data_IF_602941321080
#
_entry.id   IF_602941321080
#
_cell.length_a   1.000
_cell.length_b   1.000
_cell.length_c   1.000
_cell.angle_alpha   90.00
_cell.angle_beta   90.00
_cell.angle_gamma   90.00
#
_symmetry.space_group_name_H-M   'P 1'
#
loop_
_entity.id
_entity.type
_entity.pdbx_description
1 polymer ?
#
# COMPACT_ATOMS: atom_id res chain seq x y z
N UNK A 1 4.62 -16.95 -16.21
CA UNK A 1 4.97 -18.03 -15.00
C UNK A 1 2.93 -18.19 -14.54
N UNK A 2 2.59 -16.95 -14.15
CA UNK A 2 0.84 -17.07 -13.92
C UNK A 2 0.67 -17.99 -14.58
N UNK A 3 0.36 -17.66 -16.22
CA UNK A 3 -0.63 -18.12 -16.85
C UNK A 3 -0.19 -19.77 -16.93
N UNK A 4 1.00 -20.50 -17.06
CA UNK A 4 1.64 -21.69 -16.83
C UNK A 4 0.98 -21.98 -15.77
N UNK A 5 1.26 -21.92 -14.23
CA UNK A 5 0.89 -22.25 -13.01
C UNK A 5 -0.89 -22.67 -13.49
N UNK A 6 -1.86 -21.53 -13.97
CA UNK A 6 -2.75 -21.74 -14.23
C UNK A 6 -3.40 -22.88 -14.74
N UNK A 7 -2.60 -22.98 -15.85
CA UNK A 7 -2.96 -23.70 -16.93
C UNK A 7 -2.82 -25.70 -16.71
N UNK A 8 -1.79 -25.57 -15.61
CA UNK A 8 -1.16 -26.78 -14.81
C UNK A 8 -2.24 -26.95 -13.85
N UNK A 9 -2.45 -26.43 -13.00
CA UNK A 9 -3.50 -26.21 -11.13
C UNK A 9 -4.59 -26.03 -11.50
N UNK A 10 -5.42 -25.38 -12.56
CA UNK A 10 -6.68 -24.50 -12.85
C UNK A 10 -7.17 -23.42 -11.63
N UNK A 11 -6.00 -23.24 -10.49
CA UNK A 11 -5.91 -22.16 -9.99
C UNK A 11 -5.37 -20.79 -9.85
N UNK A 12 -5.87 -19.67 -9.30
CA UNK A 12 -5.07 -18.54 -9.56
C UNK A 12 -4.52 -17.77 -7.85
N UNK A 13 -3.51 -17.87 -8.24
CA UNK A 13 -2.49 -17.32 -7.00
C UNK A 13 -2.33 -15.89 -6.90
N UNK A 14 -2.17 -15.41 -5.89
CA UNK A 14 -1.94 -14.10 -5.96
C UNK A 14 -1.18 -13.96 -4.11
N UNK A 15 0.28 -12.96 -4.02
CA UNK A 15 0.59 -12.35 -2.46
C UNK A 15 -0.13 -11.66 -1.85
N UNK A 16 -1.49 -12.19 -1.24
CA UNK A 16 -1.59 -11.00 -0.20
C UNK A 16 -1.54 -11.63 1.50
N UNK A 17 -2.19 -10.88 2.33
CA UNK A 17 -2.10 -11.44 3.73
C UNK A 17 -2.93 -12.38 4.31
N UNK A 18 -3.89 -12.92 3.31
CA UNK A 18 -5.28 -13.38 3.65
C UNK A 18 -4.97 -14.81 3.21
N UNK A 19 -3.74 -14.86 2.37
CA UNK A 19 -3.71 -16.11 1.70
C UNK A 19 -3.23 -15.91 0.05
N UNK A 20 -2.98 -16.95 -0.09
CA UNK A 20 -2.23 -16.90 -2.01
C UNK A 20 -3.03 -17.41 -3.01
N UNK A 21 -4.00 -18.39 -2.32
CA UNK A 21 -5.31 -18.90 -3.25
C UNK A 21 -5.85 -18.23 -3.20
N UNK A 22 -6.71 -17.37 -4.43
CA UNK A 22 -8.06 -16.91 -4.84
C UNK A 22 -9.32 -17.42 -4.83
N UNK A 23 -10.42 -17.50 -4.70
CA UNK A 23 -11.73 -17.97 -4.63
C UNK A 23 -12.11 -18.58 -6.47
N UNK A 24 -12.11 -19.94 -6.36
CA UNK A 24 -12.62 -20.69 -7.17
C UNK A 24 -13.53 -19.69 -8.76
N UNK A 25 -13.79 -18.69 -7.97
CA UNK A 25 -14.98 -17.69 -8.85
C UNK A 25 -13.72 -16.85 -9.82
N UNK A 26 -12.30 -16.59 -9.61
CA UNK A 26 -11.28 -16.04 -10.48
C UNK A 26 -10.57 -17.02 -11.14
N UNK A 27 -10.62 -16.91 -12.33
CA UNK A 27 -10.39 -17.85 -13.40
C UNK A 27 -9.27 -17.41 -14.25
N UNK A 28 -8.54 -16.49 -14.09
CA UNK A 28 -7.49 -15.63 -14.54
C UNK A 28 -7.19 -14.45 -14.16
N UNK A 29 -5.57 -13.83 -14.08
CA UNK A 29 -4.83 -13.28 -13.55
C UNK A 29 -5.10 -11.97 -13.61
N UNK A 30 -5.83 -10.99 -15.11
CA UNK A 30 -6.56 -10.57 -15.06
C UNK A 30 -8.06 -10.15 -13.93
N UNK A 31 -8.37 -11.31 -13.68
CA UNK A 31 -9.94 -11.21 -12.67
C UNK A 31 -9.01 -10.65 -11.12
N UNK A 32 -8.18 -10.77 -10.92
CA UNK A 32 -7.62 -10.51 -9.76
C UNK A 32 -7.71 -9.13 -9.19
N UNK A 33 -7.74 -8.07 -10.02
CA UNK A 33 -7.76 -6.74 -9.45
C UNK A 33 -8.98 -6.13 -9.44
N UNK A 34 -9.50 -6.90 -10.17
CA UNK A 34 -11.46 -7.07 -10.11
C UNK A 34 -12.07 -7.50 -8.43
N UNK A 35 -11.36 -8.63 -8.39
CA UNK A 35 -11.57 -9.22 -7.29
C UNK A 35 -11.00 -9.03 -5.81
N UNK A 36 -9.98 -8.06 -5.33
CA UNK A 36 -8.90 -7.53 -4.89
C UNK A 36 -10.19 -5.65 -4.13
N UNK A 37 -10.11 -5.25 -5.82
CA UNK A 37 -10.98 -3.97 -5.78
C UNK A 37 -12.32 -4.17 -4.94
N UNK A 38 -13.21 -5.22 -5.36
CA UNK A 38 -14.48 -5.53 -5.02
C UNK A 38 -14.04 -5.40 -3.15
N UNK A 39 -12.98 -6.34 -2.91
CA UNK A 39 -12.77 -6.33 -1.42
C UNK A 39 -12.46 -4.90 -0.77
N UNK A 40 -11.88 -4.66 -1.12
CA UNK A 40 -11.52 -3.10 -0.74
C UNK A 40 -12.55 -2.19 -0.44
N UNK A 41 -13.47 -2.05 -1.61
CA UNK A 41 -14.41 -0.83 -1.81
C UNK A 41 -15.47 -1.75 -0.14
N UNK A 42 -15.47 -2.82 -0.01
CA UNK A 42 -16.53 -3.05 0.66
C UNK A 42 -15.99 -2.89 2.46
N UNK A 43 -14.41 -3.17 2.49
CA UNK A 43 -13.70 -2.54 3.48
C UNK A 43 -13.99 -1.16 3.75
N UNK A 44 -13.58 -0.20 2.53
CA UNK A 44 -13.92 1.19 2.75
C UNK A 44 -15.26 1.81 3.32
N UNK A 45 -16.23 0.97 2.74
CA UNK A 45 -17.94 1.46 2.88
C UNK A 45 -18.01 1.22 4.63
N UNK A 46 -17.49 0.22 4.93
CA UNK A 46 -17.75 0.12 6.64
C UNK A 46 -16.71 0.93 7.29
N UNK A 47 -15.56 1.03 6.62
CA UNK A 47 -14.50 2.11 7.26
C UNK A 47 -15.36 3.76 7.28
N UNK A 48 -16.32 3.79 6.22
CA UNK A 48 -17.20 5.28 6.35
C UNK A 48 -18.30 5.19 7.70
N UNK A 49 -19.05 3.79 7.62
CA UNK A 49 -20.06 3.92 8.60
C UNK A 49 -19.66 3.56 10.19
N UNK A 50 -18.58 2.87 10.36
CA UNK A 50 -17.76 3.61 11.70
C UNK A 50 -17.50 4.24 11.67
N UNK A 51 -16.92 5.28 10.81
CA UNK A 51 -16.10 6.52 11.03
C UNK A 51 -17.58 7.51 11.51
N UNK A 52 -18.72 7.81 10.47
CA UNK A 52 -19.88 8.39 10.75
C UNK A 52 -20.25 7.58 12.01
N UNK A 53 -20.13 6.32 12.41
CA UNK A 53 -20.82 6.31 13.73
C UNK A 53 -19.85 6.92 14.83
N UNK A 54 -18.70 8.03 14.85
CA UNK A 54 -17.55 7.82 15.81
C UNK A 54 -17.01 7.00 16.08
N UNK A 55 -16.70 5.76 15.74
CA UNK A 55 -15.95 4.35 15.80
C UNK A 55 -14.23 4.64 15.33
N UNK A 56 -13.74 5.86 15.74
CA UNK A 56 -12.58 6.15 14.96
C UNK A 56 -11.39 5.25 14.42
N UNK A 57 -11.31 4.37 16.07
CA UNK A 57 -10.31 3.26 16.07
C UNK A 57 -10.54 2.19 15.34
N UNK A 58 -11.60 1.81 15.21
CA UNK A 58 -12.68 1.05 14.17
C UNK A 58 -12.24 1.38 12.73
N UNK A 59 -12.84 2.66 12.35
CA UNK A 59 -12.17 3.28 10.80
C UNK A 59 -11.13 3.63 10.45
N UNK A 60 -9.84 4.20 11.13
CA UNK A 60 -8.68 3.68 11.25
C UNK A 60 -8.24 2.41 10.91
N UNK A 61 -8.16 1.34 11.36
CA UNK A 61 -8.06 -0.24 10.90
C UNK A 61 -8.52 -0.13 9.39
N UNK A 62 -10.09 0.17 9.24
CA UNK A 62 -10.34 -0.71 8.08
C UNK A 62 -10.20 0.29 6.75
N UNK A 63 -10.00 1.67 7.25
CA UNK A 63 -8.97 2.34 5.89
C UNK A 63 -8.17 2.08 5.98
N UNK A 64 -6.98 1.46 6.73
CA UNK A 64 -6.09 0.71 6.67
C UNK A 64 -5.55 -0.32 5.73
N UNK A 65 -6.84 -1.37 5.73
CA UNK A 65 -6.98 -2.33 5.48
C UNK A 65 -7.39 -2.27 4.15
N UNK A 66 -8.28 -1.51 4.02
CA UNK A 66 -8.49 -0.65 2.50
C UNK A 66 -7.63 -0.58 1.42
N UNK A 67 -6.94 0.56 1.59
CA UNK A 67 -5.67 0.61 1.35
C UNK A 67 -4.66 -0.14 1.09
N UNK A 68 -4.67 -1.18 1.89
CA UNK A 68 -3.77 -1.81 1.63
C UNK A 68 -3.78 -3.21 0.64
N UNK A 69 -5.48 -3.31 0.52
CA UNK A 69 -6.00 -4.32 -0.35
C UNK A 69 -6.21 -3.78 -1.42
N UNK A 70 -6.42 -2.29 -1.86
CA UNK A 70 -6.62 -1.52 -3.29
C UNK A 70 -4.98 -1.58 -3.76
N UNK A 71 -3.89 -1.27 -2.75
CA UNK A 71 -2.75 -1.45 -3.38
C UNK A 71 -2.31 -2.96 -3.81
N UNK A 72 -2.57 -3.91 -3.38
CA UNK A 72 -2.21 -5.38 -3.67
C UNK A 72 -3.53 -5.46 -4.92
N UNK A 73 -4.78 -4.63 -5.36
CA UNK A 73 -5.64 -4.90 -6.25
C UNK A 73 -4.65 -4.56 -7.41
N UNK A 74 -4.10 -3.20 -7.05
CA UNK A 74 -3.11 -2.78 -8.77
C UNK A 74 -1.98 -3.39 -9.26
N UNK A 75 -1.56 -4.23 -8.67
CA UNK A 75 0.01 -4.66 -8.63
C UNK A 75 -0.26 -5.60 -9.84
N UNK A 76 -1.33 -6.76 -9.76
CA UNK A 76 -1.36 -7.28 -11.34
C UNK A 76 -1.59 -6.59 -12.67
N UNK A 77 -2.03 -5.16 -12.27
CA UNK A 77 -2.25 -4.46 -13.70
C UNK A 77 -1.00 -4.04 -14.44
N UNK A 78 -0.24 -4.39 -14.90
CA UNK A 78 1.43 -4.35 -15.24
C UNK A 78 1.52 -2.83 -16.30
N UNK A 79 0.78 -2.69 -17.04
CA UNK A 79 0.85 -0.86 -17.66
C UNK A 79 -0.08 -0.33 -16.98
N UNK A 80 0.68 0.59 -16.85
CA UNK A 80 -0.18 2.43 -15.83
C UNK A 80 -1.30 2.86 -16.75
N UNK A 81 -2.61 2.44 -17.17
CA UNK A 81 -3.77 2.44 -17.69
C UNK A 81 -4.49 3.49 -16.32
N UNK A 82 -5.76 3.34 -16.76
CA UNK A 82 -6.96 4.43 -15.96
C UNK A 82 -7.52 3.31 -14.71
N UNK A 83 -7.33 2.13 -15.04
CA UNK A 83 -7.84 1.01 -13.90
C UNK A 83 -6.64 1.17 -12.89
N UNK A 84 -5.43 1.40 -13.29
CA UNK A 84 -4.10 0.92 -12.04
C UNK A 84 -4.06 2.58 -11.50
N UNK A 85 -4.49 3.36 -12.13
CA UNK A 85 -4.99 4.55 -11.62
C UNK A 85 -5.61 5.11 -10.61
N UNK A 86 -6.75 4.43 -10.80
CA UNK A 86 -7.97 4.20 -10.34
C UNK A 86 -7.78 3.55 -8.87
N UNK A 87 -7.11 2.31 -9.15
CA UNK A 87 -7.22 1.75 -7.68
C UNK A 87 -6.17 2.43 -7.27
N UNK A 88 -4.59 2.92 -7.39
CA UNK A 88 -4.47 3.30 -6.42
C UNK A 88 -4.72 4.36 -6.24
N UNK A 89 -5.14 5.61 -6.57
CA UNK A 89 -6.11 6.17 -6.17
C UNK A 89 -6.56 6.01 -5.18
N UNK A 90 -7.41 4.99 -5.55
CA UNK A 90 -7.92 4.30 -3.92
C UNK A 90 -7.23 3.98 -2.68
N UNK A 91 -6.47 3.45 -2.76
CA UNK A 91 -5.45 3.58 -2.40
C UNK A 91 -4.86 4.58 -0.83
N UNK A 92 -4.80 5.93 -2.33
CA UNK A 92 -4.20 6.89 -1.54
C UNK A 92 -5.34 7.42 -0.62
N UNK A 93 -6.56 7.61 -1.50
CA UNK A 93 -7.63 8.30 -0.45
C UNK A 93 -8.10 7.47 0.81
N UNK A 94 -7.70 6.17 0.88
CA UNK A 94 -7.97 5.58 2.48
C UNK A 94 -6.83 5.81 3.10
N UNK A 95 -5.72 5.85 2.64
CA UNK A 95 -4.17 6.33 3.26
C UNK A 95 -4.65 7.50 3.97
N UNK A 96 -5.42 8.49 3.10
CA UNK A 96 -5.16 10.35 3.60
C UNK A 96 -6.38 9.93 5.03
N UNK A 97 -7.25 8.93 4.66
CA UNK A 97 -7.95 9.08 6.45
C UNK A 97 -7.07 8.15 7.18
N UNK A 98 -6.23 7.33 6.63
CA UNK A 98 -5.29 6.80 7.84
C UNK A 98 -4.47 7.79 8.84
N UNK A 99 -3.94 8.54 7.73
CA UNK A 99 -3.13 9.99 8.82
C UNK A 99 -3.96 10.98 8.90
N UNK A 100 -5.26 11.04 9.06
CA UNK A 100 -6.41 12.08 9.67
C UNK A 100 -6.85 11.42 11.12
N UNK A 101 -6.97 10.13 10.81
CA UNK A 101 -7.24 9.30 12.13
C UNK A 101 -6.04 8.42 13.55
N UNK A 102 -4.73 8.42 12.65
CA UNK A 102 -3.69 8.31 13.47
C UNK A 102 -4.22 8.65 15.15
N UNK A 103 -3.44 8.23 16.17
CA UNK A 103 -3.57 8.68 17.02
C UNK A 103 -2.15 9.26 17.29
N UNK A 104 -0.80 9.10 16.21
CA UNK A 104 0.20 9.86 16.21
C UNK A 104 0.29 10.91 14.71
N UNK A 105 1.92 11.59 14.63
CA UNK A 105 1.87 12.20 13.14
C UNK A 105 2.62 11.20 12.19
N UNK A 106 1.77 11.51 11.13
CA UNK A 106 2.02 10.40 10.03
C UNK A 106 1.83 11.63 8.82
N UNK A 107 3.42 11.62 8.05
CA UNK A 107 3.83 13.61 7.34
C UNK A 107 4.09 12.21 5.96
N UNK A 108 3.51 13.00 4.89
CA UNK A 108 3.85 12.42 3.55
C UNK A 108 5.10 13.81 3.04
N UNK A 109 6.06 13.05 2.85
CA UNK A 109 7.72 13.81 2.67
C UNK A 109 7.97 13.22 1.25
N UNK A 110 8.12 13.91 0.20
CA UNK A 110 9.13 13.82 -0.65
C UNK A 110 10.68 14.16 -0.98
N UNK A 111 11.12 13.02 -1.33
CA UNK A 111 13.03 13.01 -1.44
C UNK A 111 13.54 13.25 -2.46
N UNK A 112 14.36 14.17 -3.06
CA UNK A 112 15.20 14.46 -4.31
C UNK A 112 15.61 13.14 -4.51
N UNK A 113 15.75 12.41 -5.67
CA UNK A 113 16.64 11.68 -5.89
C UNK A 113 16.41 11.55 -7.50
N UNK A 114 17.73 12.09 -8.16
CA UNK A 114 18.15 12.34 -9.05
C UNK A 114 17.36 13.38 -9.75
N UNK A 115 16.82 12.71 -11.04
CA UNK A 115 15.46 14.13 -11.47
C UNK A 115 14.54 13.72 -10.59
N UNK A 116 14.02 12.95 -9.87
CA UNK A 116 12.43 12.59 -9.37
C UNK A 116 12.41 12.63 -8.09
N UNK A 117 11.63 12.96 -7.67
CA UNK A 117 10.86 12.69 -5.80
C UNK A 117 10.13 11.60 -5.60
N UNK A 118 10.82 10.87 -4.89
CA UNK A 118 10.57 10.08 -4.46
C UNK A 118 9.06 10.00 -3.07
N UNK A 119 8.12 9.52 -3.01
CA UNK A 119 7.18 9.58 -1.84
C UNK A 119 7.12 8.60 -0.91
N UNK A 120 7.61 9.25 0.43
CA UNK A 120 7.45 8.59 1.77
C UNK A 120 6.39 8.82 2.42
N UNK A 121 6.24 8.11 3.09
CA UNK A 121 5.40 8.15 4.50
C UNK A 121 6.20 8.28 5.47
N UNK A 122 6.26 9.37 6.36
CA UNK A 122 7.19 9.31 7.67
C UNK A 122 6.05 9.24 9.46
N UNK A 123 6.84 8.21 9.84
CA UNK A 123 5.69 7.70 11.16
C UNK A 123 6.34 8.39 12.56
N UNK A 124 5.98 9.87 12.28
CA UNK A 124 6.59 10.32 14.06
C UNK A 124 6.63 9.79 15.43
N UNK A 125 7.33 9.01 15.49
CA UNK A 125 7.23 8.46 17.41
C UNK A 125 6.73 9.18 17.85
N UNK A 126 5.44 9.35 18.90
CA UNK A 126 4.72 9.88 19.58
C UNK A 126 5.85 10.41 21.36
N UNK A 127 5.81 11.51 20.95
CA UNK A 127 6.31 12.18 22.63
C UNK A 127 7.41 12.27 22.35
N UNK A 128 8.38 11.96 20.94
CA UNK A 128 10.06 12.36 20.76
C UNK A 128 10.10 12.90 19.57
N UNK A 129 10.59 14.35 19.58
CA UNK A 129 10.90 15.68 18.92
C UNK A 129 12.35 15.37 18.15
N UNK A 130 13.14 14.94 18.58
CA UNK A 130 14.84 14.05 17.44
C UNK A 130 14.84 12.72 18.11
N UNK A 131 14.47 11.79 17.20
CA UNK A 131 14.82 10.46 17.37
C UNK A 131 15.47 9.43 15.91
N UNK A 132 16.65 8.60 16.52
CA UNK A 132 16.70 7.84 14.86
C UNK A 132 15.51 7.47 13.81
N UNK A 133 15.94 7.42 12.77
CA UNK A 133 14.75 7.07 12.00
C UNK A 133 15.21 5.66 11.17
N UNK A 134 14.40 5.21 11.17
CA UNK A 134 14.56 3.80 10.28
C UNK A 134 14.39 3.73 8.81
N UNK A 135 14.72 3.28 8.07
CA UNK A 135 13.73 3.54 6.75
C UNK A 135 13.87 2.04 6.32
N UNK A 136 12.45 2.06 5.43
CA UNK A 136 11.76 0.50 5.22
C UNK A 136 11.87 1.12 3.63
N UNK A 137 12.46 0.10 3.16
CA UNK A 137 12.49 -0.26 1.73
C UNK A 137 11.14 -1.11 1.32
N UNK A 138 9.98 -1.22 1.11
CA UNK A 138 9.21 -2.33 0.60
C UNK A 138 9.47 -2.98 -0.21
N UNK A 139 9.02 -4.16 -0.33
CA UNK A 139 9.33 -4.81 -1.75
C UNK A 139 8.89 -4.91 -2.60
N UNK A 140 9.54 -5.23 -4.13
CA UNK A 140 9.11 -4.61 -5.26
C UNK A 140 7.62 -4.59 -5.73
N UNK A 141 6.89 -5.55 -4.74
CA UNK A 141 5.21 -5.53 -5.62
C UNK A 141 4.49 -5.36 -4.32
N UNK A 142 5.14 -4.19 -3.47
CA UNK A 142 4.48 -3.13 -2.08
C UNK A 142 4.69 -1.92 -2.23
N UNK A 143 3.66 -1.02 -1.93
CA UNK A 143 3.55 0.46 -2.02
C UNK A 143 4.21 1.08 -0.57
N UNK A 144 4.10 2.08 0.04
CA UNK A 144 4.49 2.31 1.30
C UNK A 144 3.11 2.42 2.01
N UNK A 145 1.87 2.52 1.79
CA UNK A 145 1.02 2.25 1.92
C UNK A 145 0.36 0.72 2.76
N UNK A 146 1.11 -0.11 2.43
CA UNK A 146 0.91 -1.44 2.48
C UNK A 146 1.40 -1.90 3.82
N UNK A 147 2.58 -1.36 4.48
CA UNK A 147 2.90 -1.63 5.73
C UNK A 147 3.76 -0.20 6.16
N UNK A 148 4.28 -0.15 7.22
CA UNK A 148 3.98 -1.15 8.34
C UNK A 148 2.12 -1.03 8.72
N UNK A 149 1.56 -1.78 9.65
CA UNK A 149 0.58 -1.94 10.12
C UNK A 149 0.59 -0.59 10.90
N UNK A 150 -0.25 0.41 10.96
CA UNK A 150 -0.04 1.72 11.70
C UNK A 150 -0.74 1.94 12.87
N UNK A 151 -1.07 0.91 13.36
CA UNK A 151 -1.82 0.38 14.69
C UNK A 151 -0.38 -0.35 15.61
N UNK A 152 0.57 -0.84 15.14
CA UNK A 152 1.69 -1.26 15.07
C UNK A 152 3.03 -1.13 14.89
N UNK A 153 3.32 0.32 15.15
CA UNK A 153 4.69 0.73 14.20
C UNK A 153 5.51 0.03 15.47
N UNK A 154 6.63 -1.03 15.03
CA UNK A 154 7.67 -1.45 16.15
C UNK A 154 8.94 -0.27 16.46
N UNK A 155 8.91 0.16 15.68
CA UNK A 155 9.72 1.68 15.72
C UNK A 155 10.23 2.76 17.01
N UNK A 156 8.60 2.32 16.84
CA UNK A 156 8.03 3.76 18.34
C UNK A 156 8.33 3.43 19.37
N UNK A 157 8.13 1.60 19.82
CA UNK A 157 7.90 0.92 20.95
C UNK A 157 10.02 0.85 21.42
N UNK A 158 10.79 1.41 19.99
CA UNK A 158 12.01 1.41 20.40
C UNK A 158 12.32 3.29 20.55
N UNK A 159 11.56 3.98 20.72
CA UNK A 159 11.93 5.63 20.63
C UNK A 159 12.34 5.97 19.27
N UNK A 160 12.33 5.31 18.09
CA UNK A 160 12.44 5.81 16.73
C UNK A 160 11.75 6.05 15.85
N UNK A 161 11.48 7.13 14.92
CA UNK A 161 10.70 7.12 13.63
C UNK A 161 10.67 6.34 12.57
N UNK A 162 9.73 6.23 11.76
CA UNK A 162 9.98 5.18 10.53
C UNK A 162 9.88 6.00 9.66
N UNK A 163 10.73 5.90 8.48
CA UNK A 163 10.08 6.61 7.06
C UNK A 163 10.13 4.75 5.97
N UNK A 164 8.82 5.11 5.30
CA UNK A 164 8.16 4.09 4.10
C UNK A 164 8.75 4.84 2.81
N UNK A 165 9.25 4.18 2.05
CA UNK A 165 9.76 5.19 0.60
C UNK A 165 8.98 4.29 -0.16
N UNK A 166 8.49 5.30 -1.29
CA UNK A 166 8.68 4.28 -2.98
C UNK A 166 9.52 4.50 -3.39
N UNK A 167 10.14 3.64 -4.09
CA UNK A 167 11.22 3.72 -4.53
C UNK A 167 11.32 4.05 -5.85
N UNK A 168 11.85 3.80 -7.07
CA UNK A 168 11.88 3.84 -8.89
C UNK A 168 11.11 2.47 -8.70
N UNK A 169 9.80 2.66 -9.67
CA UNK A 169 9.08 1.67 -10.24
C UNK A 169 8.06 1.48 -9.28
N UNK A 170 7.74 1.44 -8.02
CA UNK A 170 7.08 1.47 -6.50
C UNK A 170 5.95 2.68 -6.74
N UNK A 171 4.85 2.26 -6.16
CA UNK A 171 3.63 2.72 -5.67
C UNK A 171 3.61 4.04 -6.63
N UNK A 172 3.68 5.18 -6.01
CA UNK A 172 3.40 6.62 -6.85
C UNK A 172 4.36 7.08 -8.27
N UNK A 173 5.89 6.42 -7.56
CA UNK A 173 6.77 6.66 -8.28
C UNK A 173 6.71 5.90 -9.71
N UNK A 174 6.00 4.67 -9.92
CA UNK A 174 5.56 3.69 -10.49
C UNK A 174 4.55 4.68 -11.67
N UNK A 175 3.61 4.91 -10.73
CA UNK A 175 2.36 5.90 -11.22
C UNK A 175 2.44 7.43 -12.04
N UNK A 176 3.89 7.87 -11.75
CA UNK A 176 4.73 9.07 -12.30
C UNK A 176 5.72 8.71 -13.48
N UNK A 177 5.74 7.58 -13.77
CA UNK A 177 6.03 6.77 -14.82
C UNK A 177 7.98 6.57 -14.84
N UNK A 178 7.75 7.06 -13.45
CA UNK A 178 9.44 7.08 -12.37
C UNK A 178 9.74 5.52 -12.84
N UNK A 179 10.74 4.83 -13.54
CA UNK A 179 10.97 3.57 -13.11
C UNK A 179 12.27 3.43 -12.59
N UNK A 180 12.54 1.62 -12.21
CA UNK A 180 13.81 1.42 -12.14
C UNK A 180 14.62 1.36 -12.93
N UNK A 181 15.79 1.61 -12.95
CA UNK A 181 16.67 1.31 -14.16
C UNK A 181 17.99 0.59 -13.60
N UNK A 182 19.29 -0.05 -14.37
CA UNK A 182 20.66 0.04 -13.93
C UNK A 182 21.19 0.89 -13.52
N UNK A 183 20.96 2.09 -13.78
CA UNK A 183 21.73 3.54 -13.77
C UNK A 183 21.25 4.17 -12.09
N UNK A 184 20.15 3.88 -11.72
CA UNK A 184 18.98 4.10 -10.56
C UNK A 184 19.20 2.97 -9.15
N UNK A 185 19.26 1.75 -9.54
CA UNK A 185 19.16 0.93 -9.00
C UNK A 185 20.24 0.70 -7.33
N UNK A 186 21.16 0.52 -7.82
CA UNK A 186 22.55 0.81 -6.58
C UNK A 186 22.63 2.41 -6.10
N UNK A 187 21.69 3.42 -6.50
CA UNK A 187 22.16 4.79 -5.95
C UNK A 187 21.38 4.72 -4.47
#
# INVERSE_FOLDING_TARGET
IYDWIVKETGRVFHWDEEGRELPSTVKSHGQISKHLGRQAQRLEKVAQEEEQAGHKSTAFDLYFRASAKFAAAQHPVLETNDEKRYLHGQCIANFEKVIELAPYTIERVEVPFEDMQLQCNFFLCPGVDVAPTVIFIPGCDMTKEMWPDPKVVEAHARGMHLLVIDGPGQGMSNIRNQKLTHGNYER
#
